data_IF_881523396018
#
_entry.id   IF_881523396018
#
_cell.length_a   1.000
_cell.length_b   1.000
_cell.length_c   1.000
_cell.angle_alpha   90.00
_cell.angle_beta   90.00
_cell.angle_gamma   90.00
#
_symmetry.space_group_name_H-M   'P 1'
#
loop_
_entity.id
_entity.type
_entity.pdbx_description
1 polymer ?
#
# COMPACT_ATOMS: atom_id res chain seq x y z
N UNK A 1 5.97 -9.94 23.94
CA UNK A 1 4.73 -8.23 23.66
C UNK A 1 5.83 -8.33 22.05
N UNK A 2 4.86 -8.56 20.90
CA UNK A 2 5.47 -8.27 19.45
C UNK A 2 5.35 -6.49 19.25
N UNK A 3 6.54 -5.56 18.90
CA UNK A 3 5.98 -4.23 18.48
C UNK A 3 5.20 -4.14 17.32
N UNK A 4 4.32 -3.73 17.66
CA UNK A 4 3.44 -3.06 16.43
C UNK A 4 4.06 -2.32 15.71
N UNK A 5 3.64 -2.10 14.53
CA UNK A 5 4.70 -1.22 13.28
C UNK A 5 3.41 -0.48 13.18
N UNK A 6 2.77 0.82 13.76
CA UNK A 6 2.26 1.49 14.02
C UNK A 6 1.70 2.58 12.73
N UNK A 7 2.74 2.91 12.13
CA UNK A 7 2.44 4.08 10.81
C UNK A 7 2.55 3.14 9.68
N UNK A 8 1.62 3.72 8.82
CA UNK A 8 1.75 3.61 7.31
C UNK A 8 2.58 4.25 6.90
N UNK A 9 3.53 3.82 5.59
CA UNK A 9 4.01 4.18 4.84
C UNK A 9 4.41 3.90 3.40
N UNK A 10 4.82 4.55 2.54
CA UNK A 10 4.77 4.28 1.09
C UNK A 10 6.38 4.02 0.79
N UNK A 11 6.76 3.42 0.32
CA UNK A 11 8.11 2.54 -0.22
C UNK A 11 7.72 2.44 -2.23
N UNK A 12 8.68 3.73 -2.47
CA UNK A 12 8.78 3.26 -4.39
C UNK A 12 9.85 2.94 -4.35
N UNK A 13 9.30 1.99 -5.62
CA UNK A 13 11.02 1.47 -6.56
C UNK A 13 10.82 2.68 -7.79
N UNK A 14 12.15 2.99 -7.76
CA UNK A 14 12.26 3.73 -9.07
C UNK A 14 13.17 2.79 -10.01
N UNK A 15 12.99 3.31 -11.37
CA UNK A 15 13.76 2.75 -12.57
C UNK A 15 14.01 4.03 -13.65
N UNK A 16 15.52 4.43 -13.54
CA UNK A 16 15.63 5.66 -14.74
C UNK A 16 15.01 6.82 -14.16
N UNK A 17 14.91 7.50 -13.09
CA UNK A 17 13.75 8.43 -12.39
C UNK A 17 12.29 8.27 -12.43
N UNK A 18 12.11 7.21 -13.04
CA UNK A 18 10.74 6.83 -12.79
C UNK A 18 9.59 5.75 -12.39
N UNK A 19 8.98 6.10 -11.67
CA UNK A 19 8.30 4.99 -10.45
C UNK A 19 7.77 3.68 -11.39
N UNK A 20 8.11 2.25 -11.05
CA UNK A 20 7.74 1.14 -11.89
C UNK A 20 6.89 0.32 -10.41
N UNK A 21 7.09 0.57 -9.24
CA UNK A 21 6.48 -0.35 -8.27
C UNK A 21 6.13 0.70 -7.35
N UNK A 22 5.12 0.55 -6.43
CA UNK A 22 5.53 0.83 -4.79
C UNK A 22 4.59 -0.40 -3.88
N UNK A 23 5.06 -0.30 -2.97
CA UNK A 23 4.30 -1.12 -1.62
C UNK A 23 4.33 -0.08 -0.37
N UNK A 24 2.51 -0.22 -0.56
CA UNK A 24 1.99 1.00 1.20
C UNK A 24 1.95 -0.05 2.36
N UNK A 25 2.98 0.09 3.13
CA UNK A 25 2.95 -0.96 4.13
C UNK A 25 1.76 -0.50 5.21
N UNK A 26 1.09 -1.58 5.86
CA UNK A 26 0.07 -0.55 6.79
C UNK A 26 0.34 -1.03 8.03
N UNK A 27 -0.29 -0.89 9.66
CA UNK A 27 0.08 -1.10 10.44
C UNK A 27 -0.19 -2.53 10.82
N UNK A 28 0.93 -3.49 11.14
CA UNK A 28 1.04 -4.60 11.46
C UNK A 28 1.90 -5.22 12.74
N UNK A 29 1.66 -5.95 13.23
CA UNK A 29 2.20 -6.46 14.30
C UNK A 29 3.85 -7.13 13.52
N UNK A 30 5.03 -6.91 14.01
CA UNK A 30 6.13 -7.07 13.90
C UNK A 30 6.38 -9.09 13.35
N UNK A 31 7.05 -9.31 12.23
CA UNK A 31 6.65 -10.74 11.97
C UNK A 31 5.52 -11.23 10.99
N UNK A 32 4.41 -10.37 10.90
CA UNK A 32 3.43 -10.70 9.84
C UNK A 32 3.86 -10.78 8.39
N UNK A 33 3.70 -11.94 7.72
CA UNK A 33 4.11 -12.11 6.36
C UNK A 33 2.87 -11.86 5.27
N UNK A 34 2.70 -11.76 4.47
CA UNK A 34 1.60 -12.00 3.57
C UNK A 34 1.35 -13.32 2.89
N UNK A 35 0.59 -13.68 2.86
CA UNK A 35 0.11 -15.37 2.95
C UNK A 35 -0.80 -15.37 1.83
N UNK A 36 -1.59 -14.49 1.78
CA UNK A 36 -2.53 -14.66 0.05
C UNK A 36 -2.55 -12.74 -0.24
N UNK A 37 -3.02 -13.21 -1.67
CA UNK A 37 -3.28 -12.05 -2.09
C UNK A 37 -4.65 -11.56 -2.89
N UNK A 38 -4.94 -10.28 -3.14
CA UNK A 38 -6.22 -10.04 -3.89
C UNK A 38 -6.41 -9.13 -4.94
N UNK A 39 -6.47 -8.72 -5.77
CA UNK A 39 -6.58 -7.86 -6.58
C UNK A 39 -8.22 -6.97 -6.31
N UNK A 40 -7.63 -5.39 -6.18
CA UNK A 40 -8.84 -4.81 -5.67
C UNK A 40 -9.05 -3.63 -6.52
N UNK A 41 -8.51 -3.39 -7.26
CA UNK A 41 -8.37 -1.90 -8.17
C UNK A 41 -7.25 -2.09 -9.35
N UNK A 42 -7.70 -1.84 -10.61
CA UNK A 42 -6.35 -1.58 -11.39
C UNK A 42 -5.31 -0.66 -10.26
N UNK A 43 -4.16 -1.42 -10.92
CA UNK A 43 -2.60 -1.47 -10.27
C UNK A 43 -2.70 -1.33 -8.16
N UNK A 44 -3.75 -1.77 -8.22
CA UNK A 44 -3.73 -2.16 -6.80
C UNK A 44 -3.94 -4.40 -6.40
N UNK A 45 -2.83 -4.57 -5.48
CA UNK A 45 -2.97 -5.69 -5.35
C UNK A 45 -2.94 -6.02 -3.38
N UNK A 46 -4.21 -5.99 -2.51
CA UNK A 46 -3.92 -6.14 -0.76
C UNK A 46 -3.08 -7.55 -0.68
N UNK A 47 -2.26 -7.27 0.12
CA UNK A 47 -1.68 -8.56 0.76
C UNK A 47 -2.29 -8.52 2.24
N UNK A 48 -2.88 -10.03 2.45
CA UNK A 48 -3.25 -10.80 3.86
C UNK A 48 -2.44 -11.91 4.44
N UNK A 49 -2.39 -10.91 5.30
CA UNK A 49 -1.80 -12.18 6.72
C UNK A 49 -2.88 -13.86 6.69
N UNK A 50 -2.44 -14.61 7.16
CA UNK A 50 -2.73 -15.79 7.60
C UNK A 50 -4.93 -15.81 8.17
N UNK A 51 -4.46 -14.47 9.12
CA UNK A 51 -5.75 -14.54 9.48
C UNK A 51 -6.78 -13.42 8.85
N UNK A 52 -6.33 -13.14 7.19
CA UNK A 52 -7.00 -12.40 5.95
C UNK A 52 -6.84 -10.79 6.70
N UNK A 53 -5.98 -10.40 7.65
CA UNK A 53 -6.20 -9.07 7.60
C UNK A 53 -4.78 -8.35 6.69
N UNK A 54 -5.59 -7.24 6.10
CA UNK A 54 -4.65 -6.70 5.60
C UNK A 54 -3.40 -5.93 5.77
N UNK A 55 -1.95 -6.15 5.70
CA UNK A 55 -0.59 -6.11 5.76
C UNK A 55 0.00 -5.07 5.26
N UNK A 56 -0.44 -4.87 4.08
CA UNK A 56 0.29 -4.13 3.03
C UNK A 56 -0.79 -3.88 1.47
N UNK A 57 -0.36 -3.02 0.76
CA UNK A 57 -0.97 -2.73 -0.75
C UNK A 57 0.36 -3.01 -1.45
N UNK A 58 0.76 -3.45 -2.28
CA UNK A 58 1.20 -3.84 -3.56
C UNK A 58 0.54 -2.46 -4.66
N UNK A 59 1.17 -1.48 -4.80
CA UNK A 59 0.92 -0.61 -6.37
C UNK A 59 1.89 -1.16 -7.44
N UNK A 60 1.70 -1.89 -8.56
CA UNK A 60 1.93 -2.76 -9.63
C UNK A 60 1.93 -1.93 -10.71
N UNK A 61 0.93 -0.73 -10.99
CA UNK A 61 1.66 -0.10 -11.84
C UNK A 61 1.10 1.44 -11.20
N UNK A 62 1.69 1.96 -11.20
CA UNK A 62 1.69 3.48 -10.43
C UNK A 62 1.20 4.38 -11.48
N UNK A 63 1.30 4.51 -12.72
CA UNK A 63 0.63 4.79 -13.98
C UNK A 63 -0.72 5.00 -14.01
N UNK A 64 -1.61 4.10 -13.44
CA UNK A 64 -2.71 3.73 -13.09
C UNK A 64 -3.82 4.04 -11.87
N UNK A 65 -2.67 4.39 -10.82
CA UNK A 65 -3.05 4.55 -9.46
C UNK A 65 -3.49 6.02 -9.34
N UNK A 66 -4.83 6.53 -8.61
CA UNK A 66 -4.78 7.44 -8.24
C UNK A 66 -5.33 7.69 -6.77
N UNK A 67 -4.46 8.68 -5.98
CA UNK A 67 -5.07 9.24 -4.64
C UNK A 67 -6.30 8.74 -3.87
N UNK A 68 -7.51 9.09 -5.33
CA UNK A 68 -8.87 8.63 -4.82
C UNK A 68 -9.10 6.96 -4.96
N UNK A 69 -8.33 6.52 -5.81
CA UNK A 69 -8.44 4.96 -5.74
C UNK A 69 -7.99 4.42 -4.50
N UNK A 70 -6.71 4.64 -4.33
CA UNK A 70 -6.17 4.08 -2.74
C UNK A 70 -7.06 4.63 -1.78
N UNK A 71 -7.41 5.88 -1.44
CA UNK A 71 -7.88 6.31 -0.51
C UNK A 71 -9.45 5.58 -0.42
N UNK A 72 -9.67 5.14 -1.65
CA UNK A 72 -11.12 4.08 -1.77
C UNK A 72 -11.24 2.85 -1.07
N UNK A 73 -9.87 2.41 -1.05
CA UNK A 73 -9.04 1.27 -0.36
C UNK A 73 -9.34 1.51 0.82
N UNK A 74 -8.42 2.12 1.27
CA UNK A 74 -8.26 2.64 2.28
C UNK A 74 -9.23 2.61 3.45
N UNK A 75 -10.02 3.38 3.28
CA UNK A 75 -11.79 4.01 3.55
C UNK A 75 -12.35 2.54 3.93
N UNK A 76 -12.69 1.95 2.76
CA UNK A 76 -12.76 -0.08 2.64
C UNK A 76 -12.40 -0.61 3.89
N UNK A 77 -11.06 -0.35 4.73
CA UNK A 77 -10.29 -1.21 5.34
C UNK A 77 -10.13 -0.46 6.50
N UNK A 78 -11.67 0.61 6.59
CA UNK A 78 -11.30 1.28 8.24
C UNK A 78 -9.55 1.80 8.50
N UNK A 79 -9.12 2.41 7.50
CA UNK A 79 -7.66 3.36 8.23
C UNK A 79 -8.31 4.61 7.68
N UNK A 80 -7.01 5.30 7.84
CA UNK A 80 -7.17 6.56 7.57
C UNK A 80 -6.45 7.08 5.79
N UNK A 81 -7.37 7.89 5.67
CA UNK A 81 -6.55 8.31 4.10
C UNK A 81 -5.48 9.24 3.88
N UNK A 82 -4.59 8.81 3.20
CA UNK A 82 -3.49 9.27 2.33
C UNK A 82 -3.60 10.89 1.80
N UNK A 83 -3.00 11.38 2.13
CA UNK A 83 -2.67 13.13 0.98
C UNK A 83 -2.25 12.56 0.04
N UNK A 84 -2.38 13.68 -0.99
CA UNK A 84 -1.13 13.80 -2.25
C UNK A 84 0.00 13.89 -1.80
N UNK A 85 0.80 14.84 -0.94
CA UNK A 85 1.83 14.91 -0.72
C UNK A 85 2.35 13.87 0.00
N UNK A 86 2.27 12.82 0.52
CA UNK A 86 2.58 11.37 0.71
C UNK A 86 2.51 10.62 -0.01
N UNK A 87 1.70 10.94 -1.09
CA UNK A 87 1.84 10.13 -2.52
C UNK A 87 2.81 10.55 -3.43
N UNK A 88 3.08 11.91 -3.45
CA UNK A 88 4.03 12.70 -3.85
C UNK A 88 5.09 11.76 -4.74
N UNK A 89 5.73 10.84 -3.92
CA UNK A 89 6.69 10.78 -5.06
C UNK A 89 6.68 9.52 -5.72
N UNK A 90 5.33 8.89 -5.35
CA UNK A 90 5.15 7.40 -6.64
C UNK A 90 4.08 8.59 -7.90
N UNK A 91 3.80 9.63 -7.41
CA UNK A 91 3.02 10.81 -8.74
C UNK A 91 3.97 11.95 -9.07
N UNK A 92 5.38 11.40 -9.05
CA UNK A 92 6.82 12.05 -9.13
C UNK A 92 6.76 11.64 -11.18
N UNK A 93 5.68 11.00 -11.42
CA UNK A 93 5.83 10.41 -12.97
C UNK A 93 5.16 11.46 -13.98
#
# INVERSE_FOLDING_TARGET
>A
MGVVMNEAYLEVTFRRGRPIAAYYYLPRKRGQKSYRTRRIEPGLVLDLNRDGQAIGIEITAPSKVSVAALNRVLTKLGLSRVTRDELAPLLAA
#
